data_IF_912752202007
#
_entry.id   IF_912752202007
#
_cell.length_a   1.000
_cell.length_b   1.000
_cell.length_c   1.000
_cell.angle_alpha   90.00
_cell.angle_beta   90.00
_cell.angle_gamma   90.00
#
_symmetry.space_group_name_H-M   'P 1'
#
loop_
_entity.id
_entity.type
_entity.pdbx_description
1 polymer ?
#
# COMPACT_ATOMS: atom_id res chain seq x y z
N UNK A 1 2.54 18.01 12.44
CA UNK A 1 2.31 16.71 11.30
C UNK A 1 1.67 17.22 9.90
N UNK A 2 1.90 16.36 8.83
CA UNK A 2 1.38 17.16 7.56
C UNK A 2 -0.26 16.18 7.62
N UNK A 3 -1.42 16.46 7.42
CA UNK A 3 -2.37 15.30 7.52
C UNK A 3 -2.07 14.19 6.20
N UNK A 4 -2.87 13.25 6.78
CA UNK A 4 -2.31 11.71 6.11
C UNK A 4 -3.77 11.21 5.78
N UNK A 5 -3.89 10.71 4.05
CA UNK A 5 -4.84 9.96 4.16
C UNK A 5 -4.03 8.87 3.72
N UNK A 6 -4.66 7.86 4.30
CA UNK A 6 -4.77 6.47 3.74
C UNK A 6 -5.41 5.85 2.71
N UNK A 7 -4.86 5.30 1.84
CA UNK A 7 -5.06 4.85 0.85
C UNK A 7 -4.62 3.69 0.30
N UNK A 8 -6.16 2.74 0.76
CA UNK A 8 -5.74 1.37 0.01
C UNK A 8 -7.04 0.42 -0.56
N UNK A 9 -7.01 -0.80 -0.93
CA UNK A 9 -7.84 -1.47 -1.76
C UNK A 9 -7.22 -2.53 -2.62
N UNK A 10 -7.73 -3.71 -3.31
CA UNK A 10 -7.75 -4.64 -3.76
C UNK A 10 -6.90 -4.28 -4.82
N UNK A 11 -6.41 -5.97 -5.39
CA UNK A 11 -5.80 -6.32 -6.56
C UNK A 11 -6.28 -4.98 -7.52
N UNK A 12 -5.69 -4.41 -8.54
CA UNK A 12 -6.08 -4.07 -9.51
C UNK A 12 -7.72 -2.69 -9.79
N UNK A 13 -7.82 -2.27 -8.45
CA UNK A 13 -8.75 -1.90 -8.46
C UNK A 13 -8.55 0.00 -8.56
N UNK A 14 -7.63 0.03 -8.91
CA UNK A 14 -6.90 1.76 -9.60
C UNK A 14 -6.74 2.53 -8.32
N UNK A 15 -6.07 2.23 -7.15
CA UNK A 15 -5.16 2.90 -5.53
C UNK A 15 -4.54 4.30 -7.01
N UNK A 16 -3.49 3.68 -7.99
CA UNK A 16 -3.06 4.58 -8.41
C UNK A 16 -3.47 5.93 -8.87
N UNK A 17 -4.40 5.29 -9.66
CA UNK A 17 -5.58 6.85 -9.99
C UNK A 17 -6.33 7.50 -9.60
N UNK A 18 -6.41 6.85 -7.97
CA UNK A 18 -7.03 7.83 -6.91
C UNK A 18 -6.13 8.84 -6.41
N UNK A 19 -4.95 8.06 -6.02
CA UNK A 19 -3.27 8.99 -5.84
C UNK A 19 -3.24 9.81 -6.78
N UNK A 20 -3.01 10.12 -7.98
CA UNK A 20 -3.03 10.88 -8.95
C UNK A 20 -4.12 12.08 -8.67
N UNK A 21 -5.16 11.52 -8.94
CA UNK A 21 -6.57 12.39 -8.49
C UNK A 21 -6.11 13.27 -7.35
N UNK A 22 -5.72 12.61 -6.41
CA UNK A 22 -5.46 13.50 -4.69
C UNK A 22 -4.69 14.80 -5.06
N UNK A 23 -2.98 14.01 -5.43
CA UNK A 23 -2.46 15.17 -6.27
C UNK A 23 -2.85 16.07 -6.40
N UNK A 24 -3.57 15.62 -7.28
CA UNK A 24 -4.40 17.30 -8.31
C UNK A 24 -4.94 17.94 -7.84
N UNK A 25 -5.67 17.53 -6.39
CA UNK A 25 -6.22 18.20 -5.55
C UNK A 25 -6.06 18.58 -4.86
N UNK A 26 -4.41 18.79 -5.22
CA UNK A 26 -3.64 19.61 -3.79
C UNK A 26 -3.01 18.58 -2.82
N UNK A 27 -3.05 17.21 -2.84
CA UNK A 27 -2.19 16.40 -2.03
C UNK A 27 -0.70 16.86 -2.52
N UNK A 28 0.06 17.04 -1.46
CA UNK A 28 1.53 17.42 -1.92
C UNK A 28 2.66 16.22 -2.00
N UNK A 29 2.56 14.82 -1.49
CA UNK A 29 3.04 13.96 -1.50
C UNK A 29 2.59 12.29 -1.70
N UNK A 30 2.32 11.78 -2.76
CA UNK A 30 2.06 10.19 -2.56
C UNK A 30 3.29 9.60 -2.07
N UNK A 31 2.63 8.49 -1.40
CA UNK A 31 4.04 7.69 -0.54
C UNK A 31 3.57 6.41 -0.86
N UNK A 32 3.89 5.86 -1.90
CA UNK A 32 3.66 4.12 -2.10
C UNK A 32 4.88 3.27 -1.37
N UNK A 33 3.98 2.50 -0.24
CA UNK A 33 4.43 1.95 1.05
C UNK A 33 5.00 0.62 0.14
N UNK A 34 4.60 0.32 -0.64
CA UNK A 34 5.01 -0.91 -1.06
C UNK A 34 6.61 -0.80 -2.38
N UNK A 35 6.48 0.36 -2.75
CA UNK A 35 7.68 0.41 -3.52
C UNK A 35 8.75 1.18 -2.26
N UNK A 36 8.60 1.50 -1.64
CA UNK A 36 9.41 1.80 0.22
C UNK A 36 10.25 0.52 0.90
N UNK A 37 9.52 -0.57 0.36
CA UNK A 37 9.91 -2.00 1.15
C UNK A 37 10.60 -2.76 -0.18
N UNK A 38 10.27 -2.21 -1.47
CA UNK A 38 11.44 -2.40 -2.35
C UNK A 38 13.35 -1.81 -2.14
N UNK A 39 12.62 -0.58 -1.74
CA UNK A 39 13.79 0.32 -1.74
C UNK A 39 14.80 -0.58 -0.37
N UNK A 40 13.95 -0.87 0.60
CA UNK A 40 14.17 -1.30 1.74
C UNK A 40 15.11 -2.64 1.20
N UNK A 41 15.00 -3.17 0.62
CA UNK A 41 15.66 -4.33 -0.06
C UNK A 41 16.68 -4.44 -0.82
N UNK A 42 17.51 -3.25 -1.02
CA UNK A 42 18.26 -3.14 -2.29
C UNK A 42 19.86 -3.27 -1.16
N UNK A 43 20.55 -3.04 -2.16
CA UNK A 43 22.13 -3.43 -0.86
C UNK A 43 22.19 -2.27 -0.33
N UNK A 44 22.77 -3.16 0.91
CA UNK A 44 23.46 -1.58 1.87
C UNK A 44 22.41 -1.17 2.84
N UNK A 45 21.50 -1.66 2.42
CA UNK A 45 20.77 -1.44 3.89
C UNK A 45 20.56 -2.11 4.87
N UNK A 46 20.04 -1.27 5.94
CA UNK A 46 20.47 -1.95 7.53
C UNK A 46 19.39 -3.07 7.55
N UNK A 47 18.21 -3.13 6.88
CA UNK A 47 17.27 -4.46 7.19
C UNK A 47 17.87 -5.39 6.48
N UNK A 48 18.36 -5.41 5.47
CA UNK A 48 19.24 -6.55 4.36
C UNK A 48 19.99 -6.88 5.41
N UNK A 49 20.67 -6.71 5.83
CA UNK A 49 21.98 -7.79 6.72
C UNK A 49 20.76 -8.01 7.91
N UNK A 50 19.80 -7.47 8.40
CA UNK A 50 19.14 -8.50 9.58
C UNK A 50 18.38 -9.39 8.91
N UNK A 51 18.02 -9.03 7.86
CA UNK A 51 17.04 -10.37 7.23
C UNK A 51 17.88 -11.69 6.87
N UNK A 52 19.60 -11.21 6.49
CA UNK A 52 20.18 -12.15 6.03
C UNK A 52 20.18 -13.34 7.36
N UNK A 53 20.66 -12.48 8.68
CA UNK A 53 20.84 -12.72 9.78
C UNK A 53 19.95 -13.68 10.40
N UNK A 54 19.10 -13.46 10.13
CA UNK A 54 17.53 -14.37 11.05
C UNK A 54 17.06 -14.91 9.88
N UNK A 55 17.23 -15.19 8.32
CA UNK A 55 16.80 -16.16 7.46
C UNK A 55 18.16 -16.80 6.69
N UNK A 56 19.29 -16.67 7.05
CA UNK A 56 20.17 -16.97 6.16
C UNK A 56 20.80 -16.08 4.83
N UNK A 57 22.15 -16.51 4.97
CA UNK A 57 22.85 -15.88 3.73
C UNK A 57 22.03 -16.23 2.11
N UNK A 58 21.43 -17.58 2.15
CA UNK A 58 21.15 -17.59 0.94
C UNK A 58 19.88 -16.55 0.68
N UNK A 59 19.09 -15.94 1.38
CA UNK A 59 17.71 -14.98 1.05
C UNK A 59 18.59 -13.65 0.36
N UNK A 60 19.88 -13.76 0.28
CA UNK A 60 20.62 -12.85 -0.80
C UNK A 60 21.01 -12.98 -1.95
N UNK A 61 20.68 -12.03 -2.57
CA UNK A 61 21.05 -12.20 -4.49
C UNK A 61 22.65 -12.04 -4.20
N UNK A 62 23.54 -12.07 -5.07
CA UNK A 62 25.01 -12.10 -5.32
C UNK A 62 25.65 -10.70 -5.24
N UNK A 63 24.70 -9.47 -5.45
CA UNK A 63 24.37 -8.34 -5.59
C UNK A 63 24.80 -7.74 -3.85
N UNK A 64 24.08 -9.08 -3.11
CA UNK A 64 23.95 -8.30 -1.79
C UNK A 64 21.62 -7.87 -1.75
N UNK A 65 21.43 -8.01 -2.55
CA UNK A 65 20.24 -7.44 -2.12
C UNK A 65 18.58 -8.38 -2.10
N UNK A 66 18.07 -8.32 -1.25
CA UNK A 66 17.35 -9.74 -0.62
C UNK A 66 16.73 -10.14 -2.24
N UNK A 67 16.50 -11.38 -2.31
CA UNK A 67 16.53 -12.46 -2.97
C UNK A 67 14.64 -12.60 -2.25
N UNK A 68 13.27 -11.74 -3.09
CA UNK A 68 12.24 -11.57 -2.33
C UNK A 68 11.90 -13.20 -3.02
N UNK A 69 12.02 -14.15 -3.97
CA UNK A 69 11.71 -15.25 -4.12
C UNK A 69 11.85 -16.08 -3.53
N UNK A 70 13.50 -16.20 -2.99
CA UNK A 70 13.74 -17.56 -2.17
C UNK A 70 13.46 -17.16 -0.86
N UNK A 71 13.50 -16.23 -0.31
CA UNK A 71 12.46 -15.22 1.13
C UNK A 71 11.26 -15.43 1.17
N UNK A 72 10.62 -15.27 0.02
CA UNK A 72 9.23 -16.20 -0.01
C UNK A 72 8.56 -17.62 -0.09
N UNK A 73 9.45 -18.15 -0.54
CA UNK A 73 9.39 -19.81 -0.20
C UNK A 73 9.73 -20.06 1.35
N UNK A 74 10.68 -19.30 1.53
CA UNK A 74 11.10 -19.32 3.29
C UNK A 74 9.58 -19.10 4.15
N UNK A 75 9.00 -17.68 3.97
CA UNK A 75 7.84 -17.31 5.03
C UNK A 75 7.14 -17.65 4.51
N UNK A 76 6.34 -17.91 3.26
CA UNK A 76 4.79 -18.58 3.01
C UNK A 76 4.52 -19.80 2.78
N UNK A 77 5.94 -20.38 3.70
CA UNK A 77 5.70 -22.38 4.28
C UNK A 77 5.82 -21.86 5.94
N UNK A 78 6.04 -21.03 6.71
CA UNK A 78 6.21 -20.84 8.17
C UNK A 78 5.68 -19.47 8.24
N UNK A 79 4.16 -19.76 9.14
CA UNK A 79 3.83 -18.58 9.58
C UNK A 79 4.86 -18.00 10.93
N UNK A 80 5.50 -18.49 11.71
CA UNK A 80 6.37 -17.57 12.20
C UNK A 80 7.74 -17.11 12.03
N UNK A 81 8.75 -17.68 10.97
CA UNK A 81 8.87 -17.03 9.44
C UNK A 81 8.40 -16.52 8.88
N UNK A 82 7.01 -15.64 8.99
CA UNK A 82 6.76 -14.77 8.43
C UNK A 82 6.51 -13.90 9.27
N UNK A 83 6.01 -13.86 10.67
CA UNK A 83 5.94 -13.08 11.90
C UNK A 83 6.96 -12.53 11.92
N UNK A 84 8.18 -12.99 11.66
CA UNK A 84 9.62 -12.70 12.23
C UNK A 84 10.11 -11.50 11.18
N UNK A 85 9.54 -11.62 9.82
CA UNK A 85 10.19 -10.91 8.77
C UNK A 85 9.49 -9.74 9.25
N UNK A 86 7.94 -9.73 9.64
CA UNK A 86 7.14 -8.64 9.44
C UNK A 86 7.65 -8.10 10.71
N UNK A 87 8.29 -8.37 11.45
CA UNK A 87 8.62 -7.56 12.77
C UNK A 87 10.25 -7.13 12.60
N UNK A 88 10.66 -7.47 11.56
CA UNK A 88 11.62 -6.22 10.81
C UNK A 88 11.22 -5.29 10.10
N UNK A 89 10.29 -6.08 9.03
CA UNK A 89 10.31 -4.79 8.31
C UNK A 89 9.58 -3.69 8.46
N UNK A 90 8.17 -4.16 9.63
CA UNK A 90 7.41 -2.90 9.67
C UNK A 90 7.90 -1.78 10.15
N UNK A 91 8.56 -1.76 11.06
CA UNK A 91 9.33 -0.97 11.89
C UNK A 91 10.39 0.29 10.74
N UNK A 92 10.94 -0.69 10.04
CA UNK A 92 12.15 0.20 8.74
C UNK A 92 10.90 0.41 8.31
N UNK A 93 10.27 0.32 7.35
CA UNK A 93 9.20 0.73 6.62
C UNK A 93 8.24 2.04 7.13
N UNK A 94 7.88 1.85 8.68
CA UNK A 94 7.31 2.89 9.42
C UNK A 94 8.46 4.11 9.41
N UNK A 95 9.25 3.98 9.50
CA UNK A 95 10.73 5.27 9.53
C UNK A 95 11.11 5.57 8.42
N UNK A 96 10.92 4.84 7.16
CA UNK A 96 10.84 5.30 5.62
C UNK A 96 10.13 6.39 5.19
N UNK A 97 8.44 6.00 5.65
CA UNK A 97 7.15 6.28 5.55
C UNK A 97 7.50 8.17 6.39
N UNK A 98 7.53 7.59 8.04
CA UNK A 98 7.87 8.99 8.66
C UNK A 98 9.03 10.09 7.85
N UNK A 99 9.91 9.60 7.58
CA UNK A 99 11.05 10.39 6.67
C UNK A 99 10.47 11.46 5.47
N UNK A 100 9.68 10.56 4.68
CA UNK A 100 8.69 11.22 3.70
C UNK A 100 7.67 11.70 3.58
N UNK A 101 7.22 11.75 4.82
CA UNK A 101 6.16 12.53 5.52
C UNK A 101 6.98 14.14 6.64
N UNK A 102 8.18 13.57 6.56
CA UNK A 102 9.09 14.83 7.48
C UNK A 102 9.44 16.22 5.84
N UNK A 103 8.97 15.41 4.56
CA UNK A 103 9.38 16.29 3.61
C UNK A 103 8.03 17.02 3.35
N UNK A 104 6.75 16.71 3.47
CA UNK A 104 5.85 17.38 3.68
C UNK A 104 5.56 18.81 4.82
N UNK A 105 4.48 19.93 3.76
CA UNK A 105 4.57 21.04 4.72
C UNK A 105 4.08 20.76 5.74
N UNK A 106 3.98 21.19 6.77
CA UNK A 106 3.37 20.81 8.02
C UNK A 106 1.62 21.28 8.14
N UNK A 107 1.19 22.00 7.34
CA UNK A 107 0.29 22.72 6.68
C UNK A 107 -0.65 21.01 5.76
N UNK A 108 0.21 20.50 5.00
CA UNK A 108 0.24 19.97 3.97
C UNK A 108 -0.77 18.36 4.08
N UNK A 109 -0.93 17.78 3.10
CA UNK A 109 -1.17 16.30 2.75
C UNK A 109 -0.62 15.70 2.41
N UNK A 110 -0.30 14.51 2.83
CA UNK A 110 -0.06 13.59 2.05
C UNK A 110 -0.80 12.14 1.84
N UNK A 111 -0.68 11.26 1.78
CA UNK A 111 -1.03 10.00 0.48
C UNK A 111 -0.39 8.89 0.77
N UNK A 112 -0.73 7.93 1.40
CA UNK A 112 0.11 6.58 1.89
C UNK A 112 -1.09 5.70 1.06
N UNK A 113 -0.53 5.21 -0.16
CA UNK A 113 -0.26 4.17 -0.78
C UNK A 113 -0.08 2.77 0.04
N UNK A 114 -0.93 1.92 0.22
CA UNK A 114 -0.27 0.57 0.93
C UNK A 114 -1.13 -0.66 0.57
N UNK A 115 -1.46 -1.72 -0.18
CA UNK A 115 -2.02 -2.89 0.28
C UNK A 115 -2.00 -3.49 1.43
N UNK A 116 -1.46 -3.22 2.64
CA UNK A 116 -1.42 -3.99 3.71
C UNK A 116 -1.79 -2.51 4.66
N UNK A 117 -2.32 -1.70 4.22
CA UNK A 117 -2.47 -0.23 5.35
C UNK A 117 -2.70 -0.48 6.19
N UNK A 118 -4.47 -1.59 6.37
CA UNK A 118 -5.19 -1.94 7.38
C UNK A 118 -4.43 -2.86 8.59
N UNK A 119 -3.84 -3.64 8.12
CA UNK A 119 -3.24 -4.87 8.62
C UNK A 119 -1.56 -4.61 8.97
N UNK A 120 -0.93 -4.06 7.99
CA UNK A 120 0.65 -3.37 8.58
C UNK A 120 0.62 -2.14 10.00
N UNK A 121 -0.33 -1.31 10.54
CA UNK A 121 0.09 -0.40 11.65
C UNK A 121 0.18 0.71 11.21
N UNK A 122 0.19 0.98 9.83
CA UNK A 122 0.64 2.68 9.08
C UNK A 122 -1.13 2.91 8.79
N UNK A 123 -1.63 2.58 9.00
CA UNK A 123 -3.29 3.02 9.07
C UNK A 123 -2.91 3.87 10.51
N UNK A 124 -2.10 4.05 11.47
CA UNK A 124 -2.45 4.75 12.97
C UNK A 124 -1.59 5.81 12.46
N UNK A 125 -0.96 6.17 11.47
CA UNK A 125 -0.42 7.56 10.88
C UNK A 125 -1.22 8.09 9.99
N UNK A 126 -2.67 7.97 9.50
CA UNK A 126 -3.54 7.98 8.67
C UNK A 126 -4.25 8.68 9.78
N UNK A 127 -4.87 10.26 9.08
CA UNK A 127 -5.90 10.71 9.60
C UNK A 127 -7.72 9.79 9.07
N UNK A 128 -7.56 9.92 7.81
CA UNK A 128 -8.73 9.13 7.10
C UNK A 128 -8.34 7.81 6.28
N UNK A 129 -9.41 7.01 6.42
CA UNK A 129 -8.22 5.74 5.47
C UNK A 129 -9.18 5.51 4.45
N UNK A 130 -8.85 5.24 2.71
CA UNK A 130 -10.02 5.56 2.04
C UNK A 130 -9.67 3.94 1.35
N UNK A 131 -11.06 3.55 0.84
CA UNK A 131 -10.70 2.16 0.19
C UNK A 131 -11.36 2.28 -1.17
N UNK A 132 -10.43 1.98 -1.92
CA UNK A 132 -10.71 1.94 -2.98
C UNK A 132 -11.11 0.97 -3.88
N UNK A 133 -11.89 0.50 -4.36
CA UNK A 133 -12.95 -0.71 -5.35
C UNK A 133 -13.06 -0.90 -6.31
N UNK A 134 -13.25 -1.45 -7.38
CA UNK A 134 -14.07 -1.72 -8.53
C UNK A 134 -14.88 -3.53 -8.50
N UNK A 135 -15.34 -3.73 -9.82
CA UNK A 135 -16.26 -4.89 -10.03
C UNK A 135 -15.45 -5.72 -9.76
N UNK A 136 -16.18 -6.74 -9.68
CA UNK A 136 -14.72 -8.22 -9.41
C UNK A 136 -14.34 -8.56 -10.84
N UNK A 137 -15.45 -8.08 -11.84
CA UNK A 137 -15.04 -8.37 -13.75
C UNK A 137 -13.88 -7.44 -13.82
N UNK A 138 -13.99 -6.23 -13.53
CA UNK A 138 -12.44 -5.43 -14.22
C UNK A 138 -11.31 -5.41 -13.10
N UNK A 139 -11.28 -5.97 -11.61
CA UNK A 139 -10.53 -6.32 -11.12
C UNK A 139 -9.72 -7.65 -11.82
N UNK A 140 -10.64 -8.91 -12.29
CA UNK A 140 -9.98 -9.73 -13.14
C UNK A 140 -9.25 -9.86 -14.36
N UNK A 141 -9.96 -8.39 -15.30
CA UNK A 141 -9.34 -8.17 -17.00
C UNK A 141 -8.44 -7.53 -16.29
N UNK A 142 -8.11 -6.53 -15.65
CA UNK A 142 -7.15 -5.17 -15.21
C UNK A 142 -5.93 -6.21 -14.71
N UNK A 143 -5.82 -7.30 -13.96
CA UNK A 143 -5.51 -7.84 -13.31
C UNK A 143 -4.78 -9.12 -14.51
N UNK A 144 -5.22 -9.70 -15.17
CA UNK A 144 -4.99 -10.70 -16.53
C UNK A 144 -3.85 -9.37 -17.68
N UNK A 145 -4.76 -8.40 -17.53
CA UNK A 145 -3.92 -7.47 -18.61
C UNK A 145 -2.24 -7.07 -18.28
N UNK A 146 -2.22 -6.88 -16.96
CA UNK A 146 -1.40 -5.93 -16.35
C UNK A 146 0.00 -6.78 -16.06
N UNK A 147 -0.80 -8.11 -15.74
CA UNK A 147 0.86 -8.74 -14.86
C UNK A 147 0.52 -10.52 -15.96
N UNK A 148 0.17 -10.32 -17.30
CA UNK A 148 0.04 -11.31 -18.34
C UNK A 148 -0.42 -12.70 -17.70
N UNK A 149 -1.23 -13.05 -16.51
CA UNK A 149 -1.06 -14.36 -16.24
C UNK A 149 -2.18 -15.27 -16.28
N UNK A 150 -2.47 -16.37 -16.14
CA UNK A 150 -3.83 -16.92 -16.84
C UNK A 150 -4.95 -16.24 -15.87
N UNK A 151 -6.39 -16.93 -16.27
CA UNK A 151 -7.45 -16.66 -15.63
C UNK A 151 -7.35 -17.38 -14.05
N UNK A 152 -6.53 -18.47 -13.96
CA UNK A 152 -7.33 -19.19 -12.94
C UNK A 152 -5.82 -18.87 -11.76
N UNK A 153 -4.96 -18.45 -12.30
CA UNK A 153 -3.64 -17.64 -11.07
C UNK A 153 -4.71 -16.33 -10.93
N UNK A 154 -4.93 -15.42 -11.78
CA UNK A 154 -5.82 -14.11 -11.24
C UNK A 154 -6.99 -14.41 -10.67
N UNK A 155 -7.66 -15.76 -10.69
CA UNK A 155 -8.76 -15.77 -9.42
C UNK A 155 -8.12 -16.05 -8.42
N UNK A 156 -7.17 -17.26 -8.31
CA UNK A 156 -6.35 -17.80 -6.95
C UNK A 156 -5.88 -16.03 -6.56
N UNK A 157 -5.23 -15.20 -6.85
CA UNK A 157 -4.76 -14.30 -6.52
C UNK A 157 -6.11 -13.24 -5.74
N UNK A 158 -7.02 -13.66 -6.27
CA UNK A 158 -8.26 -12.45 -6.25
C UNK A 158 -8.75 -12.68 -4.51
N UNK A 159 -9.34 -14.34 -4.98
CA UNK A 159 -9.48 -14.87 -3.68
C UNK A 159 -8.89 -15.02 -2.01
N UNK A 160 -7.40 -14.59 -2.48
CA UNK A 160 -6.45 -14.62 -1.66
C UNK A 160 -6.61 -13.12 -0.73
N UNK A 161 -7.32 -12.04 -1.26
CA UNK A 161 -7.15 -11.18 -0.55
C UNK A 161 -8.44 -11.23 0.27
N UNK A 162 -8.13 -10.04 1.48
CA UNK A 162 -9.08 -9.85 2.61
C UNK A 162 -10.38 -9.55 1.29
N UNK A 163 -12.05 -9.97 1.83
CA UNK A 163 -12.68 -9.59 1.44
C UNK A 163 -13.18 -7.99 1.80
N UNK A 164 -13.84 -7.00 0.63
CA UNK A 164 -14.26 -5.74 0.73
C UNK A 164 -15.26 -5.64 1.63
N UNK A 165 -16.39 -6.74 2.08
CA UNK A 165 -17.13 -6.35 3.59
C UNK A 165 -16.07 -6.35 4.73
N UNK A 166 -15.22 -7.27 5.13
CA UNK A 166 -14.32 -7.38 6.09
C UNK A 166 -13.60 -5.65 6.41
N UNK A 167 -13.53 -4.87 5.53
CA UNK A 167 -12.25 -3.61 5.18
C UNK A 167 -13.38 -2.52 5.12
N UNK A 168 -14.56 -2.53 4.96
CA UNK A 168 -15.23 -1.79 5.13
C UNK A 168 -15.97 -1.04 6.77
N UNK A 169 -15.90 -1.31 7.99
CA UNK A 169 -15.82 -1.02 8.62
C UNK A 169 -14.34 -0.25 9.40
N UNK A 170 -13.64 -0.75 8.65
CA UNK A 170 -12.17 0.17 9.52
C UNK A 170 -11.67 1.22 8.36
N UNK A 171 -12.77 1.78 7.47
CA UNK A 171 -12.51 2.88 6.65
C UNK A 171 -13.46 3.73 6.94
N UNK A 172 -13.00 5.22 6.35
CA UNK A 172 -13.64 6.41 6.84
C UNK A 172 -14.17 6.96 5.27
N UNK A 173 -13.63 6.44 4.09
CA UNK A 173 -14.27 6.60 2.66
C UNK A 173 -14.19 5.62 1.90
N UNK A 174 -15.19 5.40 1.14
CA UNK A 174 -15.08 4.30 -0.20
C UNK A 174 -14.82 5.26 -1.07
N UNK A 175 -14.25 4.41 -2.04
CA UNK A 175 -14.01 5.01 -3.77
C UNK A 175 -14.54 4.07 -4.57
N UNK A 176 -15.33 4.04 -5.52
CA UNK A 176 -15.70 3.15 -6.59
C UNK A 176 -15.21 3.41 -7.76
N UNK A 177 -14.27 2.91 -8.40
CA UNK A 177 -13.67 3.16 -9.55
C UNK A 177 -13.91 1.87 -10.50
N UNK A 178 -15.59 1.70 -10.61
CA UNK A 178 -16.69 0.67 -11.33
C UNK A 178 -16.72 1.55 -12.67
N UNK A 179 -17.39 2.80 -12.46
CA UNK A 179 -18.01 3.34 -13.66
C UNK A 179 -16.26 4.57 -13.94
N UNK A 180 -17.03 5.56 -14.56
CA UNK A 180 -15.85 6.33 -16.04
C UNK A 180 -14.88 7.12 -14.65
N UNK A 181 -13.96 7.27 -14.89
CA UNK A 181 -13.11 8.37 -14.36
C UNK A 181 -13.45 9.64 -13.93
N UNK A 182 -14.26 10.37 -14.51
CA UNK A 182 -15.14 11.40 -13.81
C UNK A 182 -15.91 11.19 -13.00
N UNK A 183 -16.54 10.25 -13.03
CA UNK A 183 -17.65 9.37 -11.87
C UNK A 183 -16.49 9.48 -10.50
N UNK A 184 -15.51 8.43 -10.76
CA UNK A 184 -14.84 8.74 -9.45
C UNK A 184 -14.19 9.77 -9.29
N UNK A 185 -13.07 10.13 -10.31
CA UNK A 185 -12.88 11.94 -9.83
C UNK A 185 -13.88 13.06 -8.97
N UNK A 186 -15.38 12.69 -9.32
CA UNK A 186 -16.54 13.90 -8.43
C UNK A 186 -16.44 12.40 -7.27
N UNK A 187 -16.19 11.49 -6.94
CA UNK A 187 -16.16 10.97 -5.71
C UNK A 187 -14.89 11.56 -5.11
N UNK A 188 -13.30 11.13 -5.77
CA UNK A 188 -12.68 11.45 -5.29
C UNK A 188 -12.73 12.96 -3.91
N UNK A 189 -13.54 14.42 -5.19
CA UNK A 189 -13.12 15.39 -4.91
C UNK A 189 -14.37 15.78 -4.09
N UNK A 190 -14.99 15.22 -3.44
CA UNK A 190 -15.96 15.05 -2.40
C UNK A 190 -15.64 14.97 -1.01
N UNK A 191 -15.07 13.33 -1.21
CA UNK A 191 -14.17 12.42 0.36
C UNK A 191 -12.88 13.69 0.22
N UNK A 192 -12.36 14.21 -0.33
CA UNK A 192 -10.71 15.30 -0.65
C UNK A 192 -11.65 16.16 0.46
N UNK A 193 -12.83 16.71 -0.22
CA UNK A 193 -13.13 18.40 0.49
C UNK A 193 -14.05 18.26 1.92
N UNK A 194 -14.48 17.12 2.22
CA UNK A 194 -15.11 16.31 3.79
C UNK A 194 -13.36 16.32 4.32
N UNK A 195 -12.23 15.43 3.94
CA UNK A 195 -11.44 15.52 4.70
C UNK A 195 -10.76 16.43 5.27
N UNK A 196 -10.63 17.52 4.07
CA UNK A 196 -10.12 19.09 4.51
C UNK A 196 -11.07 20.30 5.47
N UNK A 197 -12.49 19.74 5.50
CA UNK A 197 -13.11 20.43 6.61
C UNK A 197 -13.07 19.51 7.85
N UNK A 198 -12.89 18.73 8.24
CA UNK A 198 -13.02 17.75 9.17
C UNK A 198 -11.78 17.86 9.82
N UNK A 199 -10.26 18.02 9.18
CA UNK A 199 -9.18 18.10 9.14
C UNK A 199 -8.40 19.40 8.62
N UNK A 200 -9.08 20.26 9.07
CA UNK A 200 -8.21 21.84 8.30
C UNK A 200 -6.57 22.10 9.03
N UNK A 201 -6.12 23.01 8.56
CA UNK A 201 -4.48 22.94 8.08
C UNK A 201 -4.20 23.19 9.35
N UNK A 202 -3.48 22.95 10.16
CA UNK A 202 -3.08 23.88 11.24
C UNK A 202 -1.94 24.87 11.32
#
# INVERSE_FOLDING_TARGET
>A
MPRVIGLTGNIACGKTTVGKMLLELGAERYIDADALVHSLYEPGQPITARIAQVFGPSVLTPEGRVDRQELGHIVFRDPEALRRLEALVHPAVGAAILEELSRVSPSGIAVIDAVKLLEGGHAALCQSKWLVICSPEQELRRLIERSHLSEEEALARLRAQPSVEQRLPLVDEVIDNSGSLEETRQQVTRAFTRFCQRFPPS
#
